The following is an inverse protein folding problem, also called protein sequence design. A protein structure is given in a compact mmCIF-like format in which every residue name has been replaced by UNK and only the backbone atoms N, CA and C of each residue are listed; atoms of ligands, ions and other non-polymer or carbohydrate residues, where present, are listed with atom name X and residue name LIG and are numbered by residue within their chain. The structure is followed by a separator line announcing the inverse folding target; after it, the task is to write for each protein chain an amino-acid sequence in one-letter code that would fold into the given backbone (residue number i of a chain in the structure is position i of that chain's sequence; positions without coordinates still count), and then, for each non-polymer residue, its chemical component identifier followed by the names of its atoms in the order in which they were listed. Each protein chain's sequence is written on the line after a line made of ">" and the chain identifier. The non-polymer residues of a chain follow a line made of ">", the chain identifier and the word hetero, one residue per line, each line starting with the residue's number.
data_IF_323432432509
#
_entry.id   IF_323432432509
#
_cell.length_a   1.000
_cell.length_b   1.000
_cell.length_c   1.000
_cell.angle_alpha   90.00
_cell.angle_beta   90.00
_cell.angle_gamma   90.00
#
_symmetry.space_group_name_H-M   'P 1'
#
loop_
_entity.id
_entity.type
_entity.pdbx_description
1 polymer ?
#
# COMPACT_ATOMS: atom_id res chain seq x y z
N UNK A 1 -2.52 5.20 -0.40
CA UNK A 1 -2.09 4.48 -1.04
C UNK A 1 -1.80 4.05 -2.66
N UNK A 2 -2.73 5.03 -3.01
CA UNK A 2 -2.57 4.61 -5.20
C UNK A 2 -1.60 5.68 -4.83
N UNK A 3 -1.92 6.47 -4.46
CA UNK A 3 -0.97 7.66 -5.12
C UNK A 3 0.58 7.19 -4.80
N UNK A 4 1.06 6.62 -3.69
CA UNK A 4 2.21 6.40 -3.49
C UNK A 4 2.64 5.09 -4.55
N UNK A 5 1.67 4.17 -4.68
CA UNK A 5 1.85 3.06 -5.68
C UNK A 5 2.21 3.94 -6.94
N UNK A 6 0.99 4.93 -7.92
CA UNK A 6 0.98 5.19 -9.13
C UNK A 6 2.10 5.95 -9.08
N UNK A 7 2.92 6.53 -7.91
CA UNK A 7 4.11 7.88 -8.28
C UNK A 7 5.29 6.61 -8.42
N UNK A 8 5.61 5.23 -7.22
CA UNK A 8 7.12 4.57 -7.74
C UNK A 8 6.46 3.61 -8.94
N UNK A 9 5.64 3.46 -9.71
CA UNK A 9 5.50 2.88 -11.12
C UNK A 9 5.96 4.12 -12.01
N UNK A 10 5.37 5.62 -11.82
CA UNK A 10 5.97 6.06 -12.81
C UNK A 10 7.29 6.75 -12.55
N UNK A 11 8.05 7.02 -11.70
CA UNK A 11 8.91 7.39 -11.46
C UNK A 11 9.94 5.93 -11.57
N UNK A 12 9.45 4.68 -11.77
CA UNK A 12 10.36 3.25 -12.02
C UNK A 12 10.30 3.36 -13.89
N UNK A 13 8.65 3.46 -13.95
CA UNK A 13 8.77 3.20 -15.57
C UNK A 13 10.10 4.37 -16.45
N UNK A 14 10.09 5.93 -15.75
CA UNK A 14 10.64 6.38 -16.60
C UNK A 14 12.33 6.41 -16.11
N UNK A 15 12.58 5.89 -15.03
CA UNK A 15 13.68 5.59 -15.07
C UNK A 15 14.64 3.97 -15.36
N UNK A 16 13.77 3.44 -15.97
CA UNK A 16 13.92 2.01 -16.76
C UNK A 16 13.71 2.28 -18.16
N UNK A 17 13.54 3.24 -18.91
CA UNK A 17 13.25 3.52 -19.99
C UNK A 17 15.25 3.51 -20.69
N UNK A 18 15.27 3.05 -21.60
CA UNK A 18 16.30 2.92 -21.44
C UNK A 18 17.17 3.67 -23.43
N UNK A 19 15.71 3.58 -23.75
CA UNK A 19 16.05 4.45 -25.41
C UNK A 19 16.58 5.96 -25.30
N UNK A 20 16.18 6.40 -24.14
CA UNK A 20 16.70 8.03 -24.13
C UNK A 20 18.08 8.29 -23.28
N UNK A 21 18.68 9.11 -23.60
CA UNK A 21 20.07 9.95 -22.35
C UNK A 21 19.36 9.96 -21.04
N UNK A 22 20.12 9.75 -20.34
CA UNK A 22 19.75 10.31 -18.77
C UNK A 22 19.34 11.54 -18.69
N UNK A 23 20.16 12.30 -19.05
CA UNK A 23 19.40 13.64 -18.86
C UNK A 23 18.20 14.53 -19.35
N UNK A 24 17.56 13.78 -20.03
CA UNK A 24 16.50 13.92 -21.25
C UNK A 24 15.48 12.88 -19.92
N UNK A 25 15.46 11.88 -19.73
CA UNK A 25 14.58 10.74 -18.86
C UNK A 25 14.02 11.46 -18.00
N UNK A 26 15.42 12.78 -17.43
CA UNK A 26 14.96 13.48 -15.81
C UNK A 26 14.10 14.34 -16.50
N UNK A 27 14.19 15.38 -17.45
CA UNK A 27 14.00 16.04 -17.91
C UNK A 27 12.44 16.10 -18.12
N UNK A 28 12.24 14.86 -19.12
CA UNK A 28 10.52 14.40 -19.31
C UNK A 28 10.19 14.13 -18.35
N UNK A 29 10.71 13.54 -17.27
CA UNK A 29 10.02 12.41 -15.99
C UNK A 29 9.35 14.28 -15.03
N UNK A 30 10.27 14.89 -15.15
CA UNK A 30 9.95 16.02 -14.16
C UNK A 30 9.03 16.50 -15.02
N UNK A 31 8.96 17.01 -16.50
CA UNK A 31 7.72 17.86 -17.11
C UNK A 31 6.47 16.64 -17.15
N UNK A 32 6.59 16.02 -17.27
CA UNK A 32 5.19 14.82 -17.47
C UNK A 32 4.74 14.76 -15.93
N UNK A 33 5.29 14.57 -14.60
CA UNK A 33 5.32 14.76 -13.41
C UNK A 33 4.97 16.11 -12.71
N UNK A 34 5.28 17.46 -13.41
CA UNK A 34 4.57 19.08 -13.12
C UNK A 34 3.54 18.66 -13.65
N UNK A 35 3.24 18.40 -14.85
CA UNK A 35 1.82 18.10 -15.87
C UNK A 35 0.81 17.41 -14.92
N UNK A 36 1.10 16.43 -14.36
CA UNK A 36 0.26 15.46 -13.27
C UNK A 36 0.07 16.56 -12.41
N UNK A 37 1.18 17.14 -11.44
CA UNK A 37 0.79 17.66 -10.17
C UNK A 37 -0.25 19.05 -10.79
N UNK A 38 0.19 19.34 -11.98
CA UNK A 38 -0.83 20.90 -11.68
C UNK A 38 -2.07 20.17 -12.13
N UNK A 39 -2.36 19.21 -12.62
CA UNK A 39 -4.13 18.56 -12.63
C UNK A 39 -4.73 18.37 -11.60
N UNK A 40 -3.72 17.67 -10.78
CA UNK A 40 -4.05 17.42 -9.41
C UNK A 40 -4.40 18.24 -8.71
N UNK A 41 -3.92 19.12 -8.50
CA UNK A 41 -3.64 20.54 -7.83
C UNK A 41 -5.23 21.01 -8.00
N UNK A 42 -5.10 21.54 -9.51
CA UNK A 42 -6.71 22.01 -9.83
C UNK A 42 -7.46 21.28 -9.37
N UNK A 43 -7.66 19.69 -9.58
CA UNK A 43 -8.84 18.87 -8.66
C UNK A 43 -9.12 18.90 -7.77
N UNK A 44 -8.04 18.25 -6.91
CA UNK A 44 -8.10 18.53 -5.51
C UNK A 44 -7.67 19.82 -4.34
N UNK A 45 -6.69 20.31 -4.96
CA UNK A 45 -6.85 21.66 -3.67
C UNK A 45 -7.75 22.95 -3.29
N UNK A 46 -8.82 22.80 -4.56
CA UNK A 46 -9.81 23.35 -4.04
C UNK A 46 -10.67 23.21 -2.61
N UNK A 47 -10.67 21.72 -2.46
CA UNK A 47 -11.01 20.64 -1.02
C UNK A 47 -10.69 21.10 -0.55
N UNK A 48 -9.05 21.23 0.01
CA UNK A 48 -8.39 21.47 0.96
C UNK A 48 -8.12 22.46 1.28
N UNK A 49 -8.44 23.61 0.24
CA UNK A 49 -8.56 25.60 0.62
C UNK A 49 -9.57 25.55 1.08
N UNK A 50 -10.99 25.43 0.73
CA UNK A 50 -12.37 25.53 1.47
C UNK A 50 -12.05 24.57 2.91
N UNK A 51 -11.70 23.87 3.03
CA UNK A 51 -11.18 22.73 4.30
C UNK A 51 -10.85 24.05 5.35
N UNK A 52 -9.77 24.43 4.85
CA UNK A 52 -8.63 25.15 5.96
C UNK A 52 -9.74 26.62 6.35
N UNK A 53 -10.47 27.22 5.07
CA UNK A 53 -11.51 28.44 5.72
C UNK A 53 -12.21 28.25 6.42
N UNK A 54 -13.14 26.89 6.29
CA UNK A 54 -14.05 26.88 6.83
C UNK A 54 -13.75 26.00 8.39
N UNK A 55 -12.71 25.65 8.53
CA UNK A 55 -12.25 24.65 9.66
C UNK A 55 -11.32 25.28 10.67
N UNK A 56 -10.73 26.42 10.54
CA UNK A 56 -9.91 27.67 10.99
C UNK A 56 -8.53 26.99 11.50
N UNK A 57 -8.49 26.25 9.48
CA UNK A 57 -6.64 26.29 9.60
C UNK A 57 -6.79 24.32 9.80
N UNK A 58 -7.79 23.63 9.70
CA UNK A 58 -7.70 22.23 9.47
C UNK A 58 -7.96 21.74 8.49
N UNK A 59 -7.40 21.50 7.45
CA UNK A 59 -6.63 21.39 5.88
C UNK A 59 -7.78 20.27 5.73
N UNK A 60 -7.81 18.85 6.56
CA UNK A 60 -7.84 17.46 6.59
C UNK A 60 -9.21 17.28 7.19
N UNK A 61 -9.85 18.72 7.68
CA UNK A 61 -11.13 18.08 8.83
C UNK A 61 -11.00 16.97 9.26
N UNK A 62 -10.01 16.56 10.05
CA UNK A 62 -9.68 15.64 11.15
C UNK A 62 -10.11 16.20 12.13
N UNK A 63 -9.64 16.99 12.73
CA UNK A 63 -9.47 18.02 14.29
C UNK A 63 -10.96 18.17 14.16
N UNK A 64 -11.48 18.69 13.33
CA UNK A 64 -13.51 19.08 12.86
C UNK A 64 -13.95 17.98 13.33
N UNK A 65 -13.67 16.61 12.69
CA UNK A 65 -14.60 15.42 12.69
C UNK A 65 -14.45 14.98 13.57
N UNK A 66 -13.22 14.62 14.46
CA UNK A 66 -12.83 14.36 15.55
C UNK A 66 -14.00 14.95 16.64
N UNK A 67 -13.61 16.57 16.68
CA UNK A 67 -14.47 17.20 17.76
C UNK A 67 -15.97 16.67 17.31
N UNK A 68 -16.67 17.01 16.17
CA UNK A 68 -17.95 16.51 16.03
C UNK A 68 -18.24 14.59 16.26
N UNK A 69 -17.14 14.19 16.48
CA UNK A 69 -17.75 12.93 16.56
C UNK A 69 -17.85 12.69 18.09
N UNK A 70 -17.14 13.62 19.09
CA UNK A 70 -17.00 13.42 20.26
C UNK A 70 -17.87 14.46 20.67
N UNK A 71 -18.97 15.16 20.38
CA UNK A 71 -20.48 15.98 20.36
C UNK A 71 -21.53 14.83 20.31
N UNK A 72 -21.58 14.89 19.07
CA UNK A 72 -22.46 14.06 18.60
C UNK A 72 -22.52 12.17 18.38
N UNK A 73 -21.53 11.45 18.51
CA UNK A 73 -21.57 10.45 17.97
C UNK A 73 -22.30 9.69 19.50
N UNK A 74 -22.80 8.18 19.60
CA UNK A 74 -23.04 7.98 20.35
C UNK A 74 -22.29 7.25 21.71
N UNK A 75 -22.10 7.10 22.75
CA UNK A 75 -20.97 6.93 23.58
C UNK A 75 -20.50 5.72 23.47
N UNK A 76 -20.37 4.42 22.75
CA UNK A 76 -20.06 3.62 22.26
C UNK A 76 -18.66 4.24 20.73
N UNK A 77 -19.46 5.15 20.29
CA UNK A 77 -18.38 5.52 18.88
C UNK A 77 -17.73 6.93 19.64
N UNK A 78 -17.58 7.24 20.60
CA UNK A 78 -16.92 8.19 20.71
C UNK A 78 -15.37 7.89 20.84
N UNK A 79 -14.61 9.18 20.17
CA UNK A 79 -13.29 8.88 20.25
C UNK A 79 -12.06 8.64 21.59
N UNK A 80 -12.96 9.43 22.69
CA UNK A 80 -12.37 9.02 24.12
C UNK A 80 -13.10 7.89 24.55
N UNK A 81 -14.12 7.26 23.75
CA UNK A 81 -14.41 5.87 24.87
C UNK A 81 -13.57 4.67 23.62
N UNK A 82 -12.94 5.27 22.46
CA UNK A 82 -12.58 3.99 22.08
C UNK A 82 -11.49 3.11 22.15
N UNK A 83 -11.85 1.78 22.20
CA UNK A 83 -11.14 1.04 22.86
C UNK A 83 -10.04 -0.23 21.51
N UNK A 84 -8.93 0.65 21.46
CA UNK A 84 -8.01 0.44 20.66
C UNK A 84 -7.16 -0.54 21.18
N UNK A 85 -6.74 -1.59 20.76
CA UNK A 85 -5.35 -2.16 21.33
C UNK A 85 -4.08 -1.19 21.54
N UNK A 86 -3.45 -0.54 20.92
CA UNK A 86 -2.68 0.40 21.73
C UNK A 86 -2.68 0.86 22.80
N UNK A 87 -3.91 1.52 23.48
CA UNK A 87 -4.51 1.79 24.41
C UNK A 87 -5.00 0.65 25.85
N UNK A 88 -5.13 -0.23 24.91
CA UNK A 88 -5.13 -1.61 26.38
C UNK A 88 -3.75 -2.14 26.37
N UNK A 89 -3.23 -1.92 25.90
CA UNK A 89 -1.57 -2.22 25.63
C UNK A 89 -0.82 -3.45 25.10
N UNK A 90 -1.56 -4.18 24.12
CA UNK A 90 -1.98 -4.99 23.54
C UNK A 90 -0.53 -5.00 21.99
N UNK A 91 0.23 -5.73 21.64
CA UNK A 91 1.03 -5.52 20.78
C UNK A 91 -0.38 -5.48 18.90
N UNK A 92 0.87 -4.66 18.01
CA UNK A 92 0.43 -5.40 16.96
C UNK A 92 0.27 -6.19 16.03
N UNK A 93 0.91 -7.08 16.71
CA UNK A 93 1.45 -8.44 16.30
C UNK A 93 0.40 -9.64 17.05
N UNK A 94 -0.56 -9.18 18.34
CA UNK A 94 -1.03 -10.22 18.45
C UNK A 94 -2.01 -9.76 17.49
N UNK A 95 -2.68 -7.93 17.81
CA UNK A 95 -3.78 -7.74 16.91
C UNK A 95 -3.74 -8.74 15.73
N UNK A 96 -2.70 -8.98 15.01
CA UNK A 96 -2.51 -9.36 13.33
C UNK A 96 -2.86 -10.98 13.34
N UNK A 97 -2.93 -11.88 14.28
CA UNK A 97 -2.94 -12.79 14.36
C UNK A 97 -3.04 -13.82 15.51
N UNK A 98 -3.54 -13.04 16.64
CA UNK A 98 -4.48 -13.42 17.57
C UNK A 98 -5.38 -13.21 17.74
N UNK A 99 -6.93 -13.77 18.15
CA UNK A 99 -7.89 -13.41 17.97
C UNK A 99 -8.62 -12.94 19.64
N UNK A 100 -8.58 -11.61 19.76
CA UNK A 100 -8.57 -11.70 21.68
C UNK A 100 -10.03 -11.83 21.70
N UNK A 101 -10.60 -12.26 22.76
CA UNK A 101 -11.93 -12.72 23.58
C UNK A 101 -12.80 -11.55 22.91
N UNK A 102 -12.67 -10.21 23.26
CA UNK A 102 -12.94 -9.33 23.10
C UNK A 102 -14.14 -8.73 21.77
N UNK A 103 -13.32 -9.59 20.60
CA UNK A 103 -13.39 -9.16 19.10
C UNK A 103 -14.56 -9.98 18.72
N UNK A 104 -15.63 -9.91 17.37
CA UNK A 104 -16.05 -11.13 16.61
C UNK A 104 -15.17 -11.59 15.43
N UNK A 105 -14.25 -10.77 14.81
CA UNK A 105 -12.89 -11.11 13.98
C UNK A 105 -12.18 -11.37 14.00
N UNK A 106 -11.38 -12.21 13.40
CA UNK A 106 -9.86 -12.26 13.60
C UNK A 106 -9.49 -10.83 12.07
N UNK A 107 -8.32 -10.19 12.52
CA UNK A 107 -8.29 -9.07 11.91
C UNK A 107 -7.06 -9.88 10.04
N UNK A 108 -6.17 -10.82 10.36
CA UNK A 108 -5.58 -10.96 9.09
C UNK A 108 -7.28 -11.63 8.31
N UNK A 109 -7.99 -12.71 8.49
CA UNK A 109 -9.13 -13.36 8.24
C UNK A 109 -9.85 -12.65 7.31
N UNK A 110 -10.44 -11.47 8.47
CA UNK A 110 -11.55 -10.64 7.74
C UNK A 110 -11.06 -9.48 6.41
N UNK A 111 -9.29 -9.50 6.48
CA UNK A 111 -8.57 -8.36 5.57
C UNK A 111 -8.47 -9.52 4.23
N UNK A 112 -8.18 -10.48 4.71
CA UNK A 112 -8.06 -11.72 3.46
C UNK A 112 -9.48 -11.72 2.59
N UNK A 113 -10.44 -12.05 3.34
CA UNK A 113 -11.51 -12.52 2.66
C UNK A 113 -12.40 -11.19 2.20
N UNK A 114 -12.15 -9.53 2.92
CA UNK A 114 -13.04 -8.62 2.68
C UNK A 114 -11.99 -8.05 1.48
N UNK A 115 -10.69 -8.26 1.73
CA UNK A 115 -9.81 -7.74 -0.16
C UNK A 115 -10.63 -9.23 -1.51
N UNK A 116 -10.93 -10.10 -1.43
CA UNK A 116 -11.46 -10.86 -2.32
C UNK A 116 -12.95 -10.45 -2.57
N UNK A 117 -13.93 -10.34 -1.68
CA UNK A 117 -15.10 -9.88 -1.99
C UNK A 117 -16.16 -9.61 -0.40
N UNK A 118 -16.27 -8.21 0.15
CA UNK A 118 -17.02 -8.04 1.16
C UNK A 118 -17.56 -7.07 1.00
N UNK A 119 -19.00 -7.04 0.86
CA UNK A 119 -19.61 -5.90 0.83
C UNK A 119 -20.68 -4.66 1.95
N UNK A 120 -21.08 -3.60 1.95
CA UNK A 120 -21.94 -3.33 2.99
C UNK A 120 -21.71 -3.11 4.67
N UNK A 121 -20.38 -2.94 5.10
CA UNK A 121 -19.56 -3.00 5.62
C UNK A 121 -19.13 -3.75 6.61
N UNK A 122 -18.55 -4.72 5.55
CA UNK A 122 -18.37 -6.17 5.88
C UNK A 122 -19.26 -6.60 6.16
N UNK A 123 -20.45 -6.93 5.88
CA UNK A 123 -21.52 -7.50 6.65
C UNK A 123 -21.82 -9.05 5.43
N UNK A 124 -21.89 -9.08 4.53
CA UNK A 124 -21.99 -9.50 3.24
C UNK A 124 -20.53 -10.36 2.12
N UNK A 125 -20.40 -11.37 2.63
CA UNK A 125 -19.22 -11.47 2.42
C UNK A 125 -19.40 -12.54 0.95
N UNK A 126 -18.48 -12.62 0.13
CA UNK A 126 -18.74 -13.95 -1.05
C UNK A 126 -18.23 -15.49 -0.34
N UNK A 127 -19.00 -16.62 -1.17
CA UNK A 127 -19.28 -17.67 -0.71
C UNK A 127 -17.68 -18.67 -0.30
N UNK A 128 -17.29 -18.66 0.63
CA UNK A 128 -16.06 -19.24 0.86
C UNK A 128 -15.78 -20.07 -0.34
N UNK A 129 -16.72 -20.80 -1.42
CA UNK A 129 -16.44 -21.72 -2.31
C UNK A 129 -15.74 -20.35 -3.52
N UNK A 130 -15.80 -19.82 -3.52
CA UNK A 130 -15.29 -18.73 -4.32
C UNK A 130 -13.83 -18.28 -3.70
N UNK A 131 -14.19 -17.38 -2.22
CA UNK A 131 -12.91 -16.80 -1.40
C UNK A 131 -11.46 -17.56 -1.88
N UNK A 132 -11.92 -19.23 -1.33
CA UNK A 132 -11.01 -19.85 -0.86
C UNK A 132 -9.85 -20.21 -2.34
N UNK A 133 -10.79 -20.62 -3.82
CA UNK A 133 -9.92 -21.13 -4.80
C UNK A 133 -9.17 -19.56 -5.45
N UNK A 134 -10.05 -18.48 -5.19
CA UNK A 134 -9.18 -17.10 -5.30
C UNK A 134 -8.15 -16.91 -4.91
N UNK A 135 -7.85 -17.19 -3.27
CA UNK A 135 -6.55 -16.76 -2.74
C UNK A 135 -5.51 -18.12 -2.86
N UNK A 136 -6.10 -19.12 -2.88
CA UNK A 136 -5.15 -19.91 -3.52
C UNK A 136 -4.48 -20.33 -5.07
N UNK A 137 -5.21 -19.75 -6.25
CA UNK A 137 -4.78 -19.11 -7.43
C UNK A 137 -3.55 -17.78 -7.01
N UNK A 138 -3.92 -16.97 -6.16
CA UNK A 138 -3.24 -15.84 -5.96
C UNK A 138 -1.76 -16.75 -5.04
N UNK A 139 -2.11 -17.57 -4.13
CA UNK A 139 -0.81 -18.16 -3.84
C UNK A 139 -0.07 -19.39 -4.76
N UNK A 140 -0.87 -19.76 -5.36
CA UNK A 140 -0.08 -20.30 -6.31
C UNK A 140 0.81 -19.62 -7.44
N UNK A 141 0.20 -18.27 -7.69
CA UNK A 141 0.99 -17.34 -8.83
C UNK A 141 2.30 -16.75 -8.03
N UNK A 142 2.01 -16.33 -6.91
CA UNK A 142 3.25 -16.38 -6.27
C UNK A 142 4.34 -16.74 -5.92
N UNK A 143 4.05 -18.62 -5.98
CA UNK A 143 5.06 -19.56 -5.82
C UNK A 143 5.49 -19.93 -6.86
N UNK A 144 5.05 -19.61 -7.80
CA UNK A 144 5.14 -19.99 -9.45
C UNK A 144 6.16 -18.68 -9.78
N UNK A 145 5.72 -17.40 -9.07
CA UNK A 145 7.18 -16.68 -9.49
C UNK A 145 7.96 -17.00 -9.00
N UNK A 146 8.29 -17.26 -7.60
CA UNK A 146 9.68 -17.53 -6.86
C UNK A 146 10.23 -18.32 -7.92
N UNK A 147 9.79 -19.39 -8.38
CA UNK A 147 11.04 -20.10 -9.70
C UNK A 147 11.29 -19.36 -10.65
N UNK A 148 10.56 -17.97 -11.05
CA UNK A 148 11.01 -17.44 -11.93
C UNK A 148 11.69 -15.94 -11.70
N UNK A 149 11.87 -15.81 -10.20
CA UNK A 149 12.76 -15.17 -9.46
C UNK A 149 14.17 -15.24 -9.21
N UNK A 150 14.77 -15.28 -10.39
CA UNK A 150 15.99 -15.64 -10.91
C UNK A 150 16.65 -14.93 -10.07
N UNK A 151 17.89 -14.83 -9.17
CA UNK A 151 19.05 -14.23 -8.51
C UNK A 151 19.06 -13.21 -9.08
N UNK A 152 19.25 -12.67 -10.06
CA UNK A 152 19.05 -11.38 -10.79
C UNK A 152 18.26 -10.60 -10.63
N UNK A 153 17.04 -10.83 -10.38
CA UNK A 153 15.83 -9.98 -10.43
C UNK A 153 16.00 -8.91 -9.35
N UNK A 154 16.64 -9.41 -8.03
CA UNK A 154 16.85 -8.62 -7.03
C UNK A 154 18.00 -7.91 -6.86
N UNK A 155 19.17 -8.37 -7.64
CA UNK A 155 20.62 -8.39 -7.20
C UNK A 155 21.71 -7.75 -8.47
N UNK A 156 21.04 -8.13 -9.56
CA UNK A 156 21.70 -8.59 -10.63
C UNK A 156 21.55 -7.25 -11.77
N UNK A 157 22.67 -7.38 -12.81
CA UNK A 157 22.74 -6.66 -13.85
C UNK A 157 22.34 -7.72 -14.97
N UNK A 158 21.38 -7.18 -15.75
CA UNK A 158 20.86 -7.93 -16.58
C UNK A 158 21.46 -7.95 -17.82
N UNK A 159 22.56 -6.61 -17.81
CA UNK A 159 23.02 -6.40 -18.81
C UNK A 159 24.73 -7.66 -18.50
N UNK A 160 24.59 -8.45 -19.54
CA UNK A 160 25.38 -9.56 -19.39
C UNK A 160 26.87 -9.17 -19.69
N UNK A 161 27.70 -7.78 -19.65
CA UNK A 161 28.82 -7.82 -19.56
C UNK A 161 29.19 -8.00 -18.28
N UNK A 162 29.62 -9.53 -18.17
CA UNK A 162 30.77 -9.93 -17.03
C UNK A 162 32.11 -9.20 -18.00
N UNK A 163 32.27 -7.66 -17.31
CA UNK A 163 33.51 -7.74 -17.04
C UNK A 163 34.66 -8.50 -16.07
N UNK A 164 34.75 -9.95 -16.83
CA UNK A 164 35.42 -10.70 -15.08
C UNK A 164 37.29 -10.24 -15.65
N UNK A 165 37.07 -8.84 -14.89
CA UNK A 165 38.83 -8.49 -14.49
C UNK A 165 38.92 -9.10 -13.33
N UNK A 166 40.11 -9.80 -12.86
CA UNK A 166 40.20 -10.06 -11.60
C UNK A 166 39.50 -10.38 -10.53
N UNK A 167 38.67 -11.09 -9.98
CA UNK A 167 38.46 -12.05 -8.67
C UNK A 167 37.42 -11.18 -7.59
N UNK A 168 37.29 -10.09 -7.67
CA UNK A 168 36.33 -9.55 -7.27
C UNK A 168 35.01 -8.90 -7.84
N UNK A 169 33.66 -9.65 -7.90
CA UNK A 169 32.84 -8.76 -8.64
C UNK A 169 32.28 -7.76 -7.05
N UNK A 170 32.36 -6.56 -7.51
CA UNK A 170 31.89 -5.98 -6.93
C UNK A 170 30.09 -5.82 -7.15
N UNK A 171 29.68 -6.18 -6.78
CA UNK A 171 28.10 -6.53 -6.84
C UNK A 171 27.35 -4.52 -7.00
N UNK A 172 26.89 -4.34 -8.01
CA UNK A 172 27.05 -3.39 -8.21
C UNK A 172 25.19 -3.31 -8.31
N UNK A 173 24.07 -2.76 -7.80
CA UNK A 173 22.75 -2.47 -7.77
C UNK A 173 22.12 -2.00 -9.51
N UNK A 174 21.37 -3.20 -9.53
CA UNK A 174 20.81 -2.65 -10.98
C UNK A 174 19.78 -1.76 -10.93
N UNK A 175 19.22 -1.19 -11.75
CA UNK A 175 18.10 -0.03 -11.89
C UNK A 175 16.72 -0.92 -11.81
N UNK A 176 17.22 -2.14 -12.09
CA UNK A 176 15.86 -3.18 -11.89
C UNK A 176 15.76 -3.43 -10.73
N UNK A 177 17.05 -4.04 -9.76
CA UNK A 177 17.19 -3.91 -8.56
C UNK A 177 16.34 -2.82 -7.64
N UNK A 178 16.35 -2.03 -7.86
CA UNK A 178 15.98 -0.69 -7.14
C UNK A 178 14.52 -0.99 -7.44
N UNK A 179 14.09 -0.83 -8.38
CA UNK A 179 12.54 -1.12 -8.97
C UNK A 179 11.94 -1.62 -7.57
N UNK A 180 12.21 -3.35 -8.41
CA UNK A 180 11.91 -4.66 -7.72
C UNK A 180 11.85 -4.48 -5.84
N UNK A 181 13.32 -3.48 -5.64
CA UNK A 181 12.67 -3.06 -4.12
C UNK A 181 11.37 -2.20 -3.88
N UNK A 182 11.43 -1.15 -4.67
CA UNK A 182 10.65 -0.28 -4.61
C UNK A 182 8.98 -0.52 -4.92
N UNK A 183 8.84 -1.60 -5.10
CA UNK A 183 7.38 -2.48 -5.53
C UNK A 183 7.69 -3.17 -4.73
N UNK A 184 8.94 -4.22 -3.40
CA UNK A 184 7.95 -4.74 -2.49
C UNK A 184 7.77 -3.52 -1.43
N UNK A 185 8.65 -2.75 -1.20
CA UNK A 185 8.13 -1.44 -0.25
C UNK A 185 6.67 -1.17 -1.15
N UNK A 186 6.22 -1.02 -1.79
CA UNK A 186 4.81 -0.21 -2.27
C UNK A 186 3.55 -0.74 -1.99
N UNK A 187 4.29 -2.78 -1.96
CA UNK A 187 3.53 -3.43 -1.03
C UNK A 187 3.02 -3.83 -0.02
N UNK A 188 3.93 -3.58 1.03
CA UNK A 188 4.09 -3.68 2.09
C UNK A 188 3.60 -2.25 2.71
N UNK A 189 3.64 -0.89 2.15
CA UNK A 189 3.74 -0.04 3.29
C UNK A 189 1.61 0.18 2.63
N UNK A 190 0.58 0.20 2.37
CA UNK A 190 -0.54 -0.08 2.51
C UNK A 190 -0.83 -1.04 3.48
N UNK A 191 -0.61 -2.14 3.28
CA UNK A 191 -1.03 -3.11 4.80
C UNK A 191 -0.48 -3.27 5.61
N UNK A 192 1.18 -2.23 6.03
CA UNK A 192 1.72 -1.86 7.41
C UNK A 192 0.60 -0.56 8.12
N UNK A 193 0.07 0.00 7.14
CA UNK A 193 -0.64 1.58 7.29
C UNK A 193 -1.96 0.67 7.43
N UNK A 194 -2.94 -0.14 6.90
CA UNK A 194 -4.35 -0.95 7.58
C UNK A 194 -4.32 -1.29 9.04
N UNK A 195 -2.97 -1.97 9.26
CA UNK A 195 -2.87 -2.43 10.45
C UNK A 195 -2.54 -1.69 11.76
N UNK A 196 -1.55 -0.85 11.21
CA UNK A 196 -1.32 0.53 12.28
C UNK A 196 -2.66 1.58 12.47
N UNK A 197 -3.30 1.44 11.37
CA UNK A 197 -4.88 2.55 11.73
C UNK A 197 -5.70 1.51 12.49
N UNK A 198 -5.77 0.10 12.19
CA UNK A 198 -6.46 -0.73 13.11
C UNK A 198 -6.14 -0.67 14.71
N UNK A 199 -4.86 -0.93 14.69
CA UNK A 199 -4.08 -1.05 16.09
C UNK A 199 -4.43 0.71 16.80
N UNK A 200 -4.17 1.63 16.06
CA UNK A 200 -3.99 3.20 16.88
C UNK A 200 -5.54 3.80 17.11
N UNK A 201 -6.32 3.79 16.20
CA UNK A 201 -7.35 4.44 15.76
C UNK A 201 -8.28 3.49 16.27
N UNK A 202 -8.86 3.06 15.20
CA UNK A 202 -10.29 2.73 15.26
C UNK A 202 -9.76 0.51 14.36
N UNK A 203 -10.32 -0.18 15.03
CA UNK A 203 -10.86 -1.75 14.06
C UNK A 203 -11.52 -1.47 13.07
N UNK A 204 -10.74 -1.72 11.99
CA UNK A 204 -11.28 -1.52 10.82
C UNK A 204 -10.63 -2.36 10.22
N UNK A 205 -11.06 -4.04 9.68
CA UNK A 205 -10.15 -4.83 9.31
C UNK A 205 -10.60 -5.48 7.72
N UNK A 206 -10.27 -4.03 7.08
CA UNK A 206 -11.02 -3.79 5.59
C UNK A 206 -9.94 -4.27 4.53
N UNK A 207 -10.25 -5.23 3.64
CA UNK A 207 -9.01 -5.22 2.40
C UNK A 207 -8.76 -4.63 1.81
N UNK A 208 -10.24 -3.42 1.64
CA UNK A 208 -10.39 -2.46 0.40
C UNK A 208 -9.13 -1.42 0.84
N UNK A 209 -8.34 -1.86 1.95
CA UNK A 209 -7.25 -0.64 2.23
C UNK A 209 -6.32 -1.17 1.99
N UNK A 210 -6.40 -2.57 1.28
CA UNK A 210 -4.78 -3.44 0.82
C UNK A 210 -4.94 -3.39 -0.18
N UNK A 211 -6.27 -2.66 -1.12
CA UNK A 211 -5.83 -3.05 -2.10
C UNK A 211 -4.96 -2.13 -3.33
N UNK A 212 -4.32 -0.76 -3.15
CA UNK A 212 -3.19 -0.50 -3.51
C UNK A 212 -1.90 -1.35 -3.83
N UNK A 213 -2.08 -2.32 -3.11
CA UNK A 213 -0.77 -3.67 -3.24
C UNK A 213 -1.05 -4.37 -4.44
N UNK A 214 -2.32 -4.28 -5.27
CA UNK A 214 -2.92 -4.69 -6.28
C UNK A 214 -1.85 -4.91 -7.48
N UNK A 215 -1.26 -3.27 -7.55
CA UNK A 215 -0.60 -2.91 -8.63
C UNK A 215 1.23 -3.07 -8.40
N UNK A 216 1.76 -3.09 -7.42
CA UNK A 216 2.82 -3.93 -7.34
C UNK A 216 3.16 -5.35 -7.41
N UNK A 217 2.00 -6.18 -6.87
CA UNK A 217 1.56 -7.65 -6.47
C UNK A 217 1.52 -8.21 -8.14
N UNK A 218 0.57 -7.20 -9.04
CA UNK A 218 1.17 -7.68 -10.77
C UNK A 218 1.99 -7.46 -11.03
N UNK A 219 2.70 -6.67 -10.64
CA UNK A 219 4.50 -6.48 -11.33
C UNK A 219 4.95 -7.69 -11.06
N UNK A 220 4.78 -8.54 -10.19
CA UNK A 220 5.49 -9.41 -9.34
C UNK A 220 4.92 -10.62 -10.35
N UNK A 221 3.83 -10.88 -10.62
CA UNK A 221 3.02 -12.26 -11.12
C UNK A 221 3.16 -12.18 -12.64
N UNK A 222 3.14 -10.75 -13.33
CA UNK A 222 3.79 -11.03 -14.64
C UNK A 222 5.02 -11.08 -15.52
N UNK A 223 5.93 -10.67 -14.45
CA UNK A 223 7.25 -10.93 -14.81
C UNK A 223 8.20 -11.96 -14.50
#
# INVERSE_FOLDING_TARGET
>A
GFILTTFFFFVGTMLTDQEKAPKERWKEMIQKGLFILVIVCVIALWWFIRNAILYHGDFLGRETSSACAELYARAKYKPSNSKTFQKKGDSMLCMIFYRPVYLEHDWLVTVLYSFVGAFGYNRIYLSKMIIVPYLCCLGIGLILMRNCCQRDFFFWNADGTQTAIAGKTKRKWSKTGWFTWANVFALLIPNYLNAYYSYSSDFQPQGRYSMPMLIPLMYFVTK
#
